data_IF_588171479047
#
_entry.id   IF_588171479047
#
_cell.length_a   1.000
_cell.length_b   1.000
_cell.length_c   1.000
_cell.angle_alpha   90.00
_cell.angle_beta   90.00
_cell.angle_gamma   90.00
#
_symmetry.space_group_name_H-M   'P 1'
#
loop_
_entity.id
_entity.type
_entity.pdbx_description
1 polymer ?
#
# COMPACT_ATOMS: atom_id res chain seq x y z
N UNK A 1 19.67 57.11 9.13
CA UNK A 1 17.92 57.61 8.76
C UNK A 1 17.78 56.40 8.19
N UNK A 2 16.81 55.73 7.65
CA UNK A 2 15.21 54.81 6.57
C UNK A 2 16.36 54.08 5.78
N UNK A 3 16.17 52.96 5.40
CA UNK A 3 14.61 51.87 5.46
C UNK A 3 14.95 50.52 5.43
N UNK A 4 14.63 49.57 5.98
CA UNK A 4 13.95 47.98 5.81
C UNK A 4 14.02 47.82 4.36
N UNK A 5 14.54 46.51 3.78
CA UNK A 5 13.65 45.50 2.71
C UNK A 5 14.02 44.20 3.05
N UNK A 6 13.34 43.44 3.28
CA UNK A 6 12.31 42.30 3.11
C UNK A 6 12.98 40.96 2.10
N UNK A 7 12.30 39.99 2.60
CA UNK A 7 12.76 39.10 2.14
C UNK A 7 11.80 38.54 0.94
N UNK A 8 12.87 37.95 0.08
CA UNK A 8 12.50 37.55 -1.12
C UNK A 8 13.25 36.37 -1.38
N UNK A 9 13.51 34.89 -1.56
CA UNK A 9 12.04 34.44 -2.27
C UNK A 9 12.86 33.09 -2.78
N UNK A 10 12.97 31.98 -2.12
CA UNK A 10 13.46 31.19 -2.45
C UNK A 10 12.73 30.22 -3.82
N UNK A 11 12.66 31.01 -5.17
CA UNK A 11 11.55 30.52 -6.14
C UNK A 11 12.68 30.51 -7.00
N UNK A 12 13.80 30.08 -6.87
CA UNK A 12 14.44 29.87 -8.24
C UNK A 12 15.25 28.09 -8.23
N UNK A 13 14.04 27.03 -7.67
CA UNK A 13 14.72 25.71 -7.96
C UNK A 13 13.49 25.44 -9.17
N UNK A 14 12.30 26.30 -9.41
CA UNK A 14 11.51 25.66 -10.53
C UNK A 14 11.40 26.37 -11.83
N UNK A 15 12.59 27.59 -11.80
CA UNK A 15 13.09 28.26 -13.23
C UNK A 15 13.82 27.37 -13.87
N UNK A 16 14.75 26.25 -13.55
CA UNK A 16 15.70 25.07 -13.80
C UNK A 16 15.60 24.39 -14.61
N UNK A 17 13.99 23.93 -14.89
CA UNK A 17 13.57 23.26 -15.66
C UNK A 17 13.08 23.47 -17.23
N UNK A 18 12.93 24.98 -17.26
CA UNK A 18 12.00 25.70 -18.42
C UNK A 18 13.13 26.24 -19.09
N UNK A 19 14.68 25.85 -19.26
CA UNK A 19 15.82 26.86 -20.34
C UNK A 19 16.59 25.73 -21.26
N UNK A 20 16.32 24.60 -20.92
CA UNK A 20 17.15 23.61 -21.79
C UNK A 20 16.83 23.16 -22.83
N UNK A 21 15.22 23.44 -23.30
CA UNK A 21 15.19 22.91 -24.37
C UNK A 21 14.76 23.54 -25.73
N UNK A 22 15.30 24.26 -26.77
CA UNK A 22 15.08 25.01 -27.28
C UNK A 22 15.17 24.02 -28.75
N UNK A 23 15.61 22.67 -28.94
CA UNK A 23 16.10 21.91 -29.60
C UNK A 23 15.72 20.16 -29.78
N UNK A 24 13.96 20.33 -29.18
CA UNK A 24 13.55 19.08 -29.61
C UNK A 24 11.96 19.45 -29.92
N UNK A 25 11.73 19.06 -31.20
CA UNK A 25 10.05 19.18 -31.66
C UNK A 25 9.37 18.67 -30.51
N UNK A 26 8.30 19.87 -30.41
CA UNK A 26 7.04 20.29 -29.32
C UNK A 26 6.11 18.58 -29.55
N UNK A 27 6.06 17.89 -28.25
CA UNK A 27 5.61 16.81 -27.86
C UNK A 27 4.35 17.41 -27.74
N UNK A 28 3.01 16.65 -28.78
CA UNK A 28 2.06 17.28 -28.76
C UNK A 28 1.44 17.38 -27.29
N UNK A 29 1.02 18.10 -26.47
CA UNK A 29 0.65 18.62 -25.45
C UNK A 29 -0.41 18.80 -24.51
N UNK A 30 -0.42 17.38 -25.97
CA UNK A 30 -2.27 16.86 -25.30
C UNK A 30 -2.05 16.28 -23.86
N UNK A 31 -3.10 16.49 -23.00
CA UNK A 31 -3.39 16.47 -21.95
C UNK A 31 -4.83 16.16 -21.35
N UNK A 32 -5.12 15.45 -21.57
CA UNK A 32 -6.64 15.01 -21.54
C UNK A 32 -7.70 14.56 -20.97
N UNK A 33 -6.62 14.15 -19.42
CA UNK A 33 -7.65 14.53 -18.23
C UNK A 33 -7.48 15.61 -17.20
N UNK A 34 -5.67 16.37 -17.70
CA UNK A 34 -5.35 17.53 -17.28
C UNK A 34 -4.55 17.58 -16.02
N UNK A 35 -4.07 16.90 -15.35
CA UNK A 35 -3.19 15.88 -14.23
C UNK A 35 -1.99 16.90 -14.22
N UNK A 36 -1.56 17.20 -15.88
CA UNK A 36 -0.11 18.31 -15.95
C UNK A 36 0.85 17.18 -16.10
N UNK A 37 0.76 15.89 -16.77
CA UNK A 37 1.44 15.31 -17.58
C UNK A 37 0.40 14.89 -19.17
N UNK A 38 1.56 14.86 -20.12
CA UNK A 38 1.03 14.91 -21.57
C UNK A 38 0.83 13.53 -21.60
N UNK A 39 -0.05 13.14 -22.80
CA UNK A 39 -0.70 12.02 -23.02
C UNK A 39 0.51 10.97 -23.46
N UNK A 40 1.37 11.42 -24.52
CA UNK A 40 2.00 10.81 -24.72
C UNK A 40 3.49 10.48 -23.44
N UNK A 41 3.73 11.19 -23.18
CA UNK A 41 4.73 10.91 -21.95
C UNK A 41 3.93 9.35 -20.95
N UNK A 42 2.75 9.38 -20.67
CA UNK A 42 1.93 8.62 -19.90
C UNK A 42 1.78 7.45 -20.49
N UNK A 43 1.49 7.64 -21.96
CA UNK A 43 1.66 6.19 -22.71
C UNK A 43 2.85 5.26 -22.84
N UNK A 44 3.61 6.12 -22.98
CA UNK A 44 5.23 6.17 -23.09
C UNK A 44 5.73 5.42 -21.40
N UNK A 45 5.06 5.67 -20.65
CA UNK A 45 5.47 5.09 -19.23
C UNK A 45 4.41 3.63 -19.04
N UNK A 46 3.25 4.02 -19.82
CA UNK A 46 2.73 3.10 -19.14
C UNK A 46 1.66 3.55 -18.15
N UNK A 47 1.23 4.78 -18.12
CA UNK A 47 -0.11 5.33 -17.32
C UNK A 47 -1.12 5.55 -18.29
N UNK A 48 -2.58 5.98 -17.73
CA UNK A 48 -3.60 6.17 -18.15
C UNK A 48 -4.09 7.81 -19.00
N UNK A 49 -3.86 8.03 -19.98
CA UNK A 49 -4.13 9.60 -20.15
C UNK A 49 -5.48 10.04 -19.96
N UNK A 50 -6.36 9.27 -19.61
CA UNK A 50 -8.00 9.85 -19.70
C UNK A 50 -7.80 9.77 -17.93
N UNK A 51 -7.24 9.46 -17.51
CA UNK A 51 -7.37 9.47 -16.10
C UNK A 51 -6.66 9.99 -14.70
N UNK A 52 -6.99 11.15 -14.16
CA UNK A 52 -6.02 11.83 -13.63
C UNK A 52 -5.48 11.60 -12.36
N UNK A 53 -5.62 10.40 -11.60
CA UNK A 53 -5.35 9.22 -10.74
C UNK A 53 -3.81 8.63 -11.04
N UNK A 54 -3.74 8.22 -12.67
CA UNK A 54 -2.86 7.51 -12.84
C UNK A 54 -1.49 8.14 -13.60
N UNK A 55 -1.03 8.25 -12.05
CA UNK A 55 0.85 8.90 -12.85
C UNK A 55 1.65 7.82 -13.59
N UNK A 56 2.32 7.96 -14.16
CA UNK A 56 3.44 7.21 -14.61
C UNK A 56 3.84 6.25 -13.53
N UNK A 57 3.99 4.92 -14.07
CA UNK A 57 4.35 3.80 -13.26
C UNK A 57 5.10 4.05 -12.09
N UNK A 58 6.97 4.52 -12.41
CA UNK A 58 7.29 4.22 -10.94
C UNK A 58 6.98 5.46 -10.00
N UNK A 59 5.81 6.28 -10.31
CA UNK A 59 5.36 7.22 -9.19
C UNK A 59 3.54 6.70 -8.97
N UNK A 60 3.23 6.25 -9.64
CA UNK A 60 1.90 5.33 -9.37
C UNK A 60 1.59 4.39 -8.39
N UNK A 61 2.44 3.60 -8.17
CA UNK A 61 2.97 2.28 -7.59
C UNK A 61 4.17 2.17 -7.30
N UNK A 62 4.91 3.43 -6.16
CA UNK A 62 6.16 3.52 -5.64
C UNK A 62 6.89 2.95 -4.85
N UNK A 63 6.29 1.84 -4.24
CA UNK A 63 6.86 0.88 -3.53
C UNK A 63 6.85 -0.75 -3.83
N UNK A 64 5.86 -0.68 -5.34
CA UNK A 64 6.04 -1.94 -5.71
C UNK A 64 5.40 -3.26 -5.60
N UNK A 65 4.15 -2.75 -4.86
CA UNK A 65 3.31 -4.11 -4.15
C UNK A 65 2.48 -4.56 -5.11
N UNK A 66 1.67 -3.82 -6.26
CA UNK A 66 1.26 -3.94 -7.66
C UNK A 66 -0.47 -3.18 -7.13
N UNK A 67 -0.57 -2.20 -6.10
CA UNK A 67 -1.80 -1.33 -5.63
C UNK A 67 -0.95 0.12 -6.07
N UNK A 68 -1.97 0.72 -6.56
CA UNK A 68 -1.88 2.30 -7.22
C UNK A 68 -2.00 2.92 -5.63
N UNK A 69 -1.46 3.83 -5.83
CA UNK A 69 -1.68 5.01 -5.00
C UNK A 69 -3.53 5.62 -4.64
N UNK A 70 -4.52 5.33 -5.70
CA UNK A 70 -5.49 5.52 -5.53
C UNK A 70 -6.17 3.89 -4.98
N UNK A 71 -5.84 3.62 -5.21
CA UNK A 71 -6.32 1.97 -4.62
C UNK A 71 -5.66 1.71 -3.13
N UNK A 72 -4.53 2.20 -3.00
CA UNK A 72 -4.08 2.08 -1.47
C UNK A 72 -4.58 3.30 -0.55
N UNK A 73 -5.33 4.63 -1.10
CA UNK A 73 -5.80 5.29 -0.73
C UNK A 73 -7.05 5.18 -0.13
N UNK A 74 -8.20 4.34 -0.60
CA UNK A 74 -9.10 3.49 -0.98
C UNK A 74 -9.07 2.51 0.02
N UNK A 75 -7.95 2.11 0.05
CA UNK A 75 -7.63 0.82 1.39
C UNK A 75 -7.61 0.96 2.51
N UNK A 76 -7.09 2.50 2.58
CA UNK A 76 -6.05 3.35 3.93
C UNK A 76 -4.86 2.41 4.33
N UNK A 77 -4.31 1.94 2.96
CA UNK A 77 -2.83 1.59 3.33
C UNK A 77 -1.72 2.90 2.79
N UNK A 78 -0.66 2.64 3.46
CA UNK A 78 0.45 3.05 2.94
C UNK A 78 1.16 3.20 1.79
N UNK A 79 1.02 3.94 0.68
CA UNK A 79 1.96 4.53 -0.52
C UNK A 79 2.92 4.14 -0.71
N UNK A 80 3.93 4.06 0.18
CA UNK A 80 5.26 3.34 0.14
C UNK A 80 5.71 2.55 1.04
N UNK A 81 4.77 1.84 1.92
CA UNK A 81 5.27 0.42 2.20
C UNK A 81 4.28 -0.73 1.76
N UNK A 82 4.54 -1.68 1.40
CA UNK A 82 4.44 -2.16 0.66
C UNK A 82 2.97 -3.41 1.86
N UNK A 83 3.33 -3.26 2.63
CA UNK A 83 2.74 -3.97 3.95
C UNK A 83 2.60 -3.27 4.85
N UNK A 84 1.51 -2.69 4.95
CA UNK A 84 1.39 -1.47 5.91
C UNK A 84 1.17 -2.15 7.65
N UNK A 85 0.43 -3.24 7.35
CA UNK A 85 0.05 -3.49 8.81
C UNK A 85 1.78 -4.77 9.28
N UNK A 86 2.96 -4.71 8.78
CA UNK A 86 3.77 -5.48 8.90
C UNK A 86 3.45 -6.99 9.33
N UNK A 87 2.75 -7.57 8.90
CA UNK A 87 2.29 -9.10 9.12
C UNK A 87 2.64 -9.68 8.41
N UNK A 88 3.91 -9.76 6.91
CA UNK A 88 3.94 -10.14 5.74
C UNK A 88 3.29 -10.45 4.45
N UNK A 89 1.95 -10.07 5.11
CA UNK A 89 1.41 -10.04 3.57
C UNK A 89 1.16 -8.75 3.12
N UNK A 90 1.45 -8.83 1.81
CA UNK A 90 1.31 -7.37 1.06
C UNK A 90 0.15 -6.82 0.92
N UNK A 91 0.25 -5.53 1.15
CA UNK A 91 -1.31 -4.83 1.00
C UNK A 91 -2.15 -5.11 -0.76
N UNK A 92 -1.52 -5.10 -1.50
CA UNK A 92 -1.97 -6.08 -2.68
C UNK A 92 -2.57 -7.47 -2.46
N UNK A 93 -2.04 -8.42 -1.63
CA UNK A 93 -2.15 -10.05 -1.90
C UNK A 93 -3.81 -9.49 -1.01
N UNK A 94 -3.87 -8.46 0.27
CA UNK A 94 -4.80 -8.69 1.49
C UNK A 94 -6.28 -7.56 0.12
N UNK A 95 -5.90 -6.88 -0.04
CA UNK A 95 -6.90 -5.66 -0.79
C UNK A 95 -7.51 -7.10 -1.79
N UNK A 96 -6.90 -7.81 -2.80
CA UNK A 96 -6.95 -8.47 -4.09
C UNK A 96 -7.57 -9.76 -3.05
N UNK A 97 -7.54 -10.43 -1.96
CA UNK A 97 -8.15 -11.79 -1.30
C UNK A 97 -9.14 -11.64 -1.17
N UNK A 98 -9.44 -10.08 -0.09
CA UNK A 98 -10.72 -9.48 0.54
C UNK A 98 -11.11 -10.45 1.61
N UNK A 99 -10.14 -11.17 2.31
CA UNK A 99 -10.08 -11.73 3.56
C UNK A 99 -9.75 -11.56 4.80
N UNK A 100 -8.51 -10.81 4.79
CA UNK A 100 -8.01 -9.83 5.60
C UNK A 100 -7.95 -8.62 5.49
N UNK A 101 -7.92 -7.31 6.92
CA UNK A 101 -7.88 -6.41 6.76
C UNK A 101 -5.74 -5.50 6.36
N UNK A 102 -5.94 -5.22 5.57
CA UNK A 102 -4.50 -4.66 5.10
C UNK A 102 -3.93 -3.84 6.40
N UNK A 103 -4.60 -2.87 7.05
CA UNK A 103 -4.34 -2.11 8.37
C UNK A 103 -4.04 -3.01 9.62
N UNK A 104 -4.35 -4.21 9.97
CA UNK A 104 -4.77 -4.76 10.84
C UNK A 104 -3.82 -6.05 10.66
N UNK A 105 -2.82 -6.53 11.08
CA UNK A 105 -2.17 -7.72 11.25
C UNK A 105 -2.61 -8.82 12.14
N UNK A 106 -3.30 -9.02 12.46
CA UNK A 106 -4.49 -9.68 13.09
C UNK A 106 -5.68 -9.32 13.41
N UNK A 107 -6.34 -9.68 12.28
CA UNK A 107 -7.67 -9.42 11.58
C UNK A 107 -8.85 -9.77 12.97
N UNK A 108 -8.62 -10.99 13.29
CA UNK A 108 -9.61 -11.62 14.22
C UNK A 108 -8.76 -11.34 15.65
N UNK A 109 -8.05 -10.76 16.19
CA UNK A 109 -7.56 -10.26 17.34
C UNK A 109 -7.32 -11.26 18.33
N UNK A 110 -6.72 -12.48 17.75
CA UNK A 110 -6.66 -13.74 18.55
C UNK A 110 -4.90 -14.02 19.23
N UNK A 111 -4.21 -13.20 18.45
CA UNK A 111 -2.86 -13.13 19.06
C UNK A 111 -1.89 -14.07 17.87
N UNK A 112 -2.80 -14.26 16.99
CA UNK A 112 -2.05 -15.08 15.50
C UNK A 112 -1.87 -14.02 14.71
N UNK A 113 -0.92 -13.58 14.15
CA UNK A 113 -0.75 -12.62 12.64
C UNK A 113 -1.38 -13.33 11.43
N UNK A 114 -1.93 -12.39 10.80
CA UNK A 114 -3.28 -13.44 9.33
C UNK A 114 -1.75 -14.17 8.48
N UNK A 115 -1.04 -13.57 8.65
CA UNK A 115 0.50 -14.28 7.72
C UNK A 115 0.56 -15.91 8.41
N UNK A 116 0.86 -15.34 9.55
CA UNK A 116 1.12 -16.94 10.22
C UNK A 116 -0.16 -17.82 10.17
N UNK A 117 -1.63 -17.47 10.71
CA UNK A 117 -2.65 -18.03 10.01
C UNK A 117 -2.63 -18.53 8.76
N UNK A 118 -2.98 -18.43 7.78
CA UNK A 118 -2.50 -18.43 6.74
C UNK A 118 -1.96 -19.62 6.13
N UNK A 119 -0.99 -19.79 6.87
CA UNK A 119 0.15 -20.42 7.04
C UNK A 119 0.61 -21.62 7.64
N UNK A 120 -0.30 -21.32 8.87
CA UNK A 120 -1.08 -22.49 9.89
C UNK A 120 -1.98 -23.70 9.42
N UNK A 121 -3.02 -22.83 8.47
CA UNK A 121 -4.45 -23.67 7.51
C UNK A 121 -5.55 -23.20 8.59
N UNK A 122 -4.97 -21.83 9.91
CA UNK A 122 -5.69 -21.25 10.18
C UNK A 122 -7.16 -20.48 9.55
N UNK A 123 -8.29 -19.79 9.90
CA UNK A 123 -8.63 -19.24 9.44
C UNK A 123 -8.97 -17.78 10.06
N UNK A 124 -8.17 -16.51 9.42
CA UNK A 124 -7.52 -15.11 9.70
C UNK A 124 -8.79 -14.52 10.10
N UNK A 125 -9.79 -14.49 9.29
CA UNK A 125 -11.08 -14.23 10.03
C UNK A 125 -12.10 -14.80 11.47
N UNK A 126 -11.82 -15.61 12.45
CA UNK A 126 -12.21 -16.41 13.58
C UNK A 126 -11.57 -17.36 13.83
N UNK A 127 -11.37 -16.34 15.58
CA UNK A 127 -10.07 -16.46 16.37
C UNK A 127 -10.43 -18.04 17.34
N UNK A 128 -10.89 -18.93 16.88
CA UNK A 128 -11.21 -20.08 17.20
C UNK A 128 -11.43 -20.96 15.66
N UNK A 129 -10.66 -21.79 15.51
CA UNK A 129 -10.65 -22.38 14.16
C UNK A 129 -11.60 -23.23 14.03
N UNK A 130 -11.18 -24.71 15.35
CA UNK A 130 -11.83 -25.78 15.27
C UNK A 130 -13.08 -25.73 16.26
N UNK A 131 -13.01 -24.69 16.89
CA UNK A 131 -14.48 -24.27 17.92
C UNK A 131 -14.21 -25.28 19.08
N UNK A 132 -13.14 -24.87 20.18
CA UNK A 132 -13.13 -26.08 21.34
C UNK A 132 -13.01 -25.15 22.21
N UNK A 133 -12.76 -23.78 22.35
CA UNK A 133 -12.68 -22.93 22.69
C UNK A 133 -11.73 -22.37 23.26
N UNK A 134 -10.60 -22.48 22.61
CA UNK A 134 -9.08 -22.05 23.01
C UNK A 134 -9.16 -21.25 21.74
N UNK A 135 -8.30 -20.22 21.82
CA UNK A 135 -7.83 -19.44 20.67
C UNK A 135 -6.62 -20.17 19.89
N UNK A 136 -6.57 -19.52 18.51
CA UNK A 136 -5.87 -20.44 17.37
C UNK A 136 -4.03 -20.02 17.95
N UNK A 137 -4.00 -18.46 18.02
CA UNK A 137 -2.81 -18.19 18.26
C UNK A 137 -2.61 -18.45 20.11
N UNK A 138 -3.48 -18.50 20.59
CA UNK A 138 -3.14 -19.74 22.35
C UNK A 138 -2.62 -20.49 22.00
N UNK A 139 -2.94 -21.52 21.52
CA UNK A 139 -2.84 -23.23 20.86
C UNK A 139 -1.37 -23.01 20.13
N UNK A 140 -1.18 -22.42 18.98
CA UNK A 140 -0.12 -22.19 18.76
C UNK A 140 1.17 -21.52 20.09
N UNK A 141 1.14 -20.60 20.75
CA UNK A 141 2.02 -20.50 21.67
C UNK A 141 2.11 -21.04 22.71
N UNK A 142 0.72 -22.24 22.97
CA UNK A 142 1.16 -23.15 24.06
C UNK A 142 2.06 -24.70 23.89
N UNK A 143 1.66 -24.87 22.05
CA UNK A 143 2.32 -25.57 20.80
C UNK A 143 1.30 -26.85 21.21
N UNK A 144 -0.29 -26.85 20.63
CA UNK A 144 -1.09 -27.37 20.72
C UNK A 144 -1.52 -27.26 19.32
N UNK A 145 -2.29 -27.64 18.64
CA UNK A 145 -2.69 -27.90 16.91
C UNK A 145 -4.02 -27.45 16.81
N UNK A 146 -4.33 -26.08 16.68
CA UNK A 146 -5.44 -25.14 16.34
C UNK A 146 -6.60 -25.88 15.48
N UNK A 147 -6.35 -26.54 14.58
CA UNK A 147 -6.96 -27.27 13.55
C UNK A 147 -7.61 -28.69 14.15
N UNK A 148 -7.32 -28.94 15.62
CA UNK A 148 -7.85 -29.95 16.14
C UNK A 148 -8.60 -29.90 18.07
N UNK A 149 -9.87 -30.04 17.74
CA UNK A 149 -10.36 -29.43 18.71
C UNK A 149 -10.32 -30.56 20.43
N UNK A 150 -9.53 -31.58 19.81
CA UNK A 150 -8.43 -32.53 21.03
C UNK A 150 -7.09 -32.43 21.26
N UNK A 151 -6.69 -31.70 20.97
CA UNK A 151 -5.13 -31.49 20.93
C UNK A 151 -5.49 -29.48 21.99
N UNK A 152 -5.18 -29.73 22.85
CA UNK A 152 -5.59 -28.56 23.90
C UNK A 152 -3.98 -28.06 24.61
N UNK A 153 -4.31 -27.10 24.61
CA UNK A 153 -3.04 -26.61 25.42
C UNK A 153 -2.98 -27.10 27.01
N UNK A 154 -2.07 -27.64 27.12
CA UNK A 154 -1.88 -28.88 28.03
C UNK A 154 -1.59 -27.98 29.51
N UNK A 155 -2.05 -27.48 30.25
CA UNK A 155 -1.61 -26.76 31.65
C UNK A 155 -0.50 -27.72 32.37
N UNK A 156 0.36 -26.48 32.77
CA UNK A 156 1.92 -27.13 33.04
C UNK A 156 1.82 -27.65 34.71
#
# INVERSE_FOLDING_TARGET
MRKSNIFAGLALLFLVFFLTLSAYGEVPSTDSDGDGWADGYETKLGSDPDNPGSIPVSLDDPDQDGLKNVEERDAGTDPMDPDTDNDRLSDAQEVGSRITDPTCADTDMDGLNDFDEVRAGTDPTHPDTDRDGWLDGAEKAAGSDPLSQTSTPINP
#
